data_IF_960210207774
#
_entry.id   IF_960210207774
#
_cell.length_a   1.000
_cell.length_b   1.000
_cell.length_c   1.000
_cell.angle_alpha   90.00
_cell.angle_beta   90.00
_cell.angle_gamma   90.00
#
_symmetry.space_group_name_H-M   'P 1'
#
loop_
_entity.id
_entity.type
_entity.pdbx_description
1 polymer ?
#
# COMPACT_ATOMS: atom_id res chain seq x y z
N UNK A 1 4.79 -10.17 -15.40
CA UNK A 1 5.76 -9.29 -14.93
C UNK A 1 5.73 -8.72 -13.30
N UNK A 2 6.58 -8.47 -12.92
CA UNK A 2 6.74 -7.85 -11.41
C UNK A 2 7.42 -6.34 -11.23
N UNK A 3 7.15 -5.58 -10.99
CA UNK A 3 8.24 -4.53 -10.35
C UNK A 3 8.23 -4.50 -8.75
N UNK A 4 9.74 -3.64 -8.51
CA UNK A 4 9.74 -3.30 -7.01
C UNK A 4 10.46 -2.48 -6.89
N UNK A 5 10.73 -1.37 -5.90
CA UNK A 5 12.55 -0.73 -6.25
C UNK A 5 13.19 -1.32 -5.27
N UNK A 6 13.03 -2.12 -4.32
CA UNK A 6 14.11 -2.89 -3.56
C UNK A 6 14.46 -4.26 -3.83
N UNK A 7 15.67 -4.32 -4.04
CA UNK A 7 16.51 -5.45 -5.17
C UNK A 7 16.38 -6.84 -4.00
N UNK A 8 15.84 -6.39 -2.70
CA UNK A 8 15.95 -7.95 -2.00
C UNK A 8 14.32 -8.24 -1.83
N UNK A 9 13.42 -7.52 -2.02
CA UNK A 9 12.09 -8.06 -2.53
C UNK A 9 12.00 -8.81 -4.15
N UNK A 10 12.54 -8.19 -5.07
CA UNK A 10 13.15 -8.70 -5.90
C UNK A 10 13.95 -10.14 -6.20
N UNK A 11 14.90 -10.49 -5.37
CA UNK A 11 15.99 -11.81 -5.04
C UNK A 11 14.31 -12.67 -4.39
N UNK A 12 13.87 -12.38 -3.51
CA UNK A 12 12.54 -13.35 -2.85
C UNK A 12 11.66 -13.44 -3.76
N UNK A 13 11.11 -12.23 -4.37
CA UNK A 13 9.77 -12.99 -5.27
C UNK A 13 10.98 -13.93 -6.21
N UNK A 14 11.95 -13.64 -6.98
CA UNK A 14 12.39 -14.35 -7.88
C UNK A 14 12.89 -15.74 -7.61
N UNK A 15 13.21 -16.15 -6.11
CA UNK A 15 13.13 -17.36 -5.44
C UNK A 15 11.68 -18.22 -5.55
N UNK A 16 10.88 -17.33 -5.25
CA UNK A 16 9.24 -18.38 -4.66
C UNK A 16 9.07 -18.14 -6.17
N UNK A 17 9.11 -17.83 -6.77
CA UNK A 17 8.65 -18.07 -8.67
C UNK A 17 9.39 -19.45 -9.09
N UNK A 18 10.54 -19.56 -8.74
CA UNK A 18 11.50 -20.60 -8.78
C UNK A 18 10.62 -22.04 -8.35
N UNK A 19 10.63 -21.80 -7.06
CA UNK A 19 10.24 -22.82 -5.81
C UNK A 19 8.95 -23.27 -6.43
N UNK A 20 8.08 -22.47 -6.76
CA UNK A 20 6.63 -22.74 -7.33
C UNK A 20 6.50 -23.68 -9.12
N UNK A 21 7.50 -22.85 -9.50
CA UNK A 21 7.76 -23.58 -10.65
C UNK A 21 7.05 -22.87 -11.80
N UNK A 22 6.73 -21.69 -11.67
CA UNK A 22 6.32 -20.56 -12.68
C UNK A 22 6.95 -20.47 -13.63
N UNK A 23 6.60 -20.60 -15.36
CA UNK A 23 7.27 -20.13 -16.22
C UNK A 23 7.13 -19.32 -16.78
N UNK A 24 5.93 -18.39 -16.83
CA UNK A 24 5.65 -17.16 -17.36
C UNK A 24 6.22 -16.21 -16.63
N UNK A 25 7.10 -15.96 -15.64
CA UNK A 25 6.90 -14.62 -14.85
C UNK A 25 8.83 -14.47 -14.80
N UNK A 26 8.70 -12.81 -15.19
CA UNK A 26 9.61 -11.86 -14.88
C UNK A 26 9.47 -10.94 -13.65
N UNK A 27 10.43 -10.85 -12.68
CA UNK A 27 10.67 -9.62 -12.19
C UNK A 27 11.55 -8.74 -12.13
N UNK A 28 11.46 -7.88 -12.14
CA UNK A 28 12.68 -6.18 -11.96
C UNK A 28 12.74 -5.44 -11.07
N UNK A 29 13.98 -5.09 -10.68
CA UNK A 29 14.37 -3.82 -9.92
C UNK A 29 13.88 -2.68 -10.94
N UNK A 30 12.91 -1.90 -10.65
CA UNK A 30 12.62 -0.92 -11.18
C UNK A 30 11.95 0.14 -10.57
N UNK A 31 11.88 1.40 -10.39
CA UNK A 31 11.14 2.46 -9.99
C UNK A 31 9.58 2.42 -10.78
N UNK A 32 8.33 2.74 -10.33
CA UNK A 32 7.30 2.81 -10.79
C UNK A 32 7.02 4.27 -11.27
N UNK A 33 7.32 5.14 -10.85
CA UNK A 33 7.60 6.32 -11.45
C UNK A 33 8.94 6.41 -13.20
N UNK A 34 9.53 5.50 -13.04
CA UNK A 34 9.97 5.50 -14.27
C UNK A 34 10.23 3.92 -14.80
N UNK A 35 9.13 3.71 -15.29
CA UNK A 35 9.13 1.90 -16.27
C UNK A 35 10.12 2.35 -17.25
N UNK A 36 10.45 1.18 -17.18
CA UNK A 36 11.61 0.28 -18.31
C UNK A 36 11.20 -0.15 -19.68
N UNK A 37 9.57 0.19 -19.44
CA UNK A 37 8.26 -1.11 -20.55
C UNK A 37 8.25 0.06 -21.87
N UNK A 38 8.28 -0.28 -22.98
CA UNK A 38 7.40 0.62 -24.10
C UNK A 38 5.77 1.00 -23.81
N UNK A 39 5.70 1.78 -24.61
CA UNK A 39 4.45 2.14 -24.27
C UNK A 39 3.10 1.23 -24.67
N UNK A 40 2.32 1.39 -24.45
CA UNK A 40 0.91 -0.08 -24.25
C UNK A 40 1.56 -1.48 -24.75
N UNK A 41 2.55 -1.86 -23.99
CA UNK A 41 2.92 -3.21 -23.58
C UNK A 41 1.71 -3.93 -22.61
N UNK A 42 1.01 -3.31 -21.98
CA UNK A 42 0.33 -4.56 -20.95
C UNK A 42 -1.31 -4.29 -21.32
N UNK A 43 -2.01 -4.96 -21.19
CA UNK A 43 -3.15 -5.01 -21.18
C UNK A 43 -4.27 -4.96 -19.52
N UNK A 44 -2.79 -5.08 -18.79
CA UNK A 44 -3.66 -4.57 -17.07
C UNK A 44 -2.58 -4.42 -16.49
N UNK A 45 -2.34 -3.48 -15.92
CA UNK A 45 -1.87 -3.06 -14.55
C UNK A 45 -2.25 -3.04 -12.98
N UNK A 46 -1.33 -3.66 -11.64
CA UNK A 46 -1.90 -3.78 -10.69
C UNK A 46 -0.86 -3.61 -10.21
N UNK A 47 -1.23 -2.47 -8.74
CA UNK A 47 -0.69 -1.73 -7.77
C UNK A 47 -1.48 -2.26 -6.53
N UNK A 48 -0.78 -2.89 -5.58
CA UNK A 48 -1.71 -3.37 -4.51
C UNK A 48 -1.07 -2.90 -3.08
N UNK A 49 -1.76 -2.35 -2.59
CA UNK A 49 -1.42 -1.26 -0.97
C UNK A 49 0.01 -0.67 -1.33
N UNK A 50 0.27 -0.40 -2.48
CA UNK A 50 1.67 0.41 -2.71
C UNK A 50 1.28 2.20 -2.99
N UNK A 51 0.37 2.63 -3.78
CA UNK A 51 0.02 3.57 -4.38
C UNK A 51 0.56 5.08 -3.30
N UNK A 52 0.32 4.92 -1.89
CA UNK A 52 0.48 5.36 -0.59
C UNK A 52 1.86 5.20 -0.44
N UNK A 53 3.13 5.31 -1.28
CA UNK A 53 3.73 4.91 -0.87
C UNK A 53 5.05 6.03 -2.22
N UNK A 54 4.52 6.05 -3.07
CA UNK A 54 5.31 6.61 -4.18
C UNK A 54 5.47 7.98 -3.84
N UNK A 55 6.29 8.58 -3.87
CA UNK A 55 6.80 10.17 -3.54
C UNK A 55 6.02 11.11 -4.86
N UNK A 56 5.99 10.55 -5.99
CA UNK A 56 5.15 11.32 -6.69
C UNK A 56 4.55 10.46 -7.94
N UNK A 57 3.22 10.01 -6.99
CA UNK A 57 1.92 9.21 -7.36
C UNK A 57 1.52 9.63 -8.92
N UNK A 58 1.44 11.36 -9.07
CA UNK A 58 1.28 11.32 -10.51
C UNK A 58 2.63 10.85 -11.46
N UNK A 59 3.38 10.76 -10.91
CA UNK A 59 4.31 9.97 -12.18
C UNK A 59 4.16 8.70 -12.52
N UNK A 60 3.95 7.79 -11.32
CA UNK A 60 3.69 6.56 -11.32
C UNK A 60 2.26 6.25 -12.27
N UNK A 61 1.02 7.18 -11.78
CA UNK A 61 0.21 6.90 -12.58
C UNK A 61 0.19 7.48 -13.77
N UNK A 62 1.37 7.80 -14.38
CA UNK A 62 1.19 8.44 -15.54
C UNK A 62 1.83 7.16 -16.41
N UNK A 63 2.92 6.64 -15.47
CA UNK A 63 3.46 5.57 -16.33
C UNK A 63 2.39 4.28 -16.45
N UNK A 64 2.23 3.96 -15.61
CA UNK A 64 0.94 3.07 -15.21
C UNK A 64 -0.17 2.97 -16.78
N UNK A 65 -0.10 4.31 -16.75
CA UNK A 65 -1.44 4.83 -17.71
C UNK A 65 -0.42 4.60 -18.84
N UNK A 66 0.49 5.13 -19.38
CA UNK A 66 1.90 5.00 -20.72
C UNK A 66 1.99 3.49 -21.16
N UNK A 67 2.18 2.44 -20.35
CA UNK A 67 2.25 1.21 -20.37
C UNK A 67 1.09 0.21 -21.25
N UNK A 68 0.32 0.79 -20.31
CA UNK A 68 -1.17 0.06 -20.88
C UNK A 68 -1.56 0.58 -22.55
N UNK A 69 -2.33 -0.73 -22.82
CA UNK A 69 -2.81 -0.58 -24.24
C UNK A 69 -4.14 0.09 -24.26
N UNK A 70 -4.43 0.99 -25.30
CA UNK A 70 -5.55 1.14 -25.39
C UNK A 70 -7.04 0.20 -25.01
N UNK A 71 -7.35 0.49 -24.15
CA UNK A 71 -8.55 -0.06 -24.04
C UNK A 71 -8.13 -1.08 -22.45
N UNK A 72 -6.59 -1.37 -21.86
CA UNK A 72 -6.25 -1.83 -20.96
C UNK A 72 -6.89 -1.08 -19.63
N UNK A 73 -6.53 -1.77 -18.52
CA UNK A 73 -7.04 -1.46 -17.80
C UNK A 73 -5.97 -1.24 -16.12
N UNK A 74 -6.28 -0.44 -14.80
CA UNK A 74 -5.63 -0.34 -13.95
C UNK A 74 -6.47 -0.72 -12.85
N UNK A 75 -5.89 -1.71 -11.54
CA UNK A 75 -6.01 -1.67 -10.42
C UNK A 75 -5.53 -1.51 -9.34
N UNK A 76 -5.73 -0.62 -8.55
CA UNK A 76 -4.83 -0.49 -7.27
C UNK A 76 -5.99 -0.53 -6.06
N UNK A 77 -5.25 -0.46 -4.79
CA UNK A 77 -6.01 -1.01 -3.75
C UNK A 77 -4.99 0.04 -2.68
N UNK A 78 -6.05 0.23 -1.48
CA UNK A 78 -5.37 1.22 -0.51
C UNK A 78 -6.18 1.10 0.64
N UNK A 79 -5.70 1.54 2.02
CA UNK A 79 -6.71 1.35 2.86
C UNK A 79 -7.95 2.61 2.58
N UNK A 80 -9.12 2.16 3.50
CA UNK A 80 -10.16 3.31 3.90
C UNK A 80 -9.74 4.01 5.19
N UNK A 81 -11.16 5.01 5.13
CA UNK A 81 -10.90 5.75 6.54
C UNK A 81 -11.16 4.60 7.67
N UNK A 82 -11.83 3.76 7.35
CA UNK A 82 -12.64 3.05 8.99
C UNK A 82 -11.55 1.49 9.06
N UNK A 83 -10.32 2.56 10.02
CA UNK A 83 -9.36 1.56 10.19
C UNK A 83 -8.80 1.70 12.28
N UNK A 84 -10.12 1.28 12.42
CA UNK A 84 -10.05 1.78 14.31
C UNK A 84 -8.72 0.75 14.68
N UNK A 85 -8.53 -0.58 14.30
CA UNK A 85 -7.06 -1.20 14.28
C UNK A 85 -5.65 -0.44 13.95
N UNK A 86 -5.58 0.10 12.66
CA UNK A 86 -4.57 0.45 12.46
C UNK A 86 -4.29 2.20 13.00
N UNK A 87 -5.27 2.55 13.41
CA UNK A 87 -4.96 4.01 13.82
C UNK A 87 -4.50 4.04 15.32
N UNK A 88 -5.10 2.72 16.05
CA UNK A 88 -4.71 2.50 17.39
C UNK A 88 -3.35 2.25 17.07
N UNK A 89 -2.52 1.22 16.28
CA UNK A 89 -1.32 0.41 16.21
C UNK A 89 -0.72 2.20 15.60
N UNK A 90 -1.18 2.65 15.22
CA UNK A 90 -0.25 4.12 14.82
C UNK A 90 -0.27 4.75 16.02
N UNK A 91 -1.26 5.14 16.50
CA UNK A 91 -0.94 5.79 17.48
C UNK A 91 -0.31 5.43 18.89
N UNK A 92 -0.46 3.99 19.14
CA UNK A 92 0.75 3.49 20.41
C UNK A 92 2.06 3.66 19.99
N UNK A 93 2.32 3.24 19.39
CA UNK A 93 3.81 3.32 18.37
C UNK A 93 4.00 4.76 18.60
N UNK A 94 3.10 5.68 17.99
CA UNK A 94 3.57 7.33 17.69
C UNK A 94 3.81 8.11 19.28
N UNK A 95 3.33 7.52 20.21
CA UNK A 95 2.74 8.07 21.30
C UNK A 95 4.50 7.86 22.34
N UNK A 96 5.36 7.20 21.91
CA UNK A 96 6.71 6.78 22.18
C UNK A 96 7.85 7.82 21.37
N UNK A 97 7.12 7.93 20.13
CA UNK A 97 8.58 9.02 19.55
C UNK A 97 8.55 10.37 19.90
N UNK A 98 9.64 11.05 19.51
CA UNK A 98 9.00 12.53 19.84
C UNK A 98 8.54 13.41 18.89
N UNK A 99 7.55 14.27 19.70
CA UNK A 99 6.85 14.57 18.29
C UNK A 99 7.78 15.60 17.08
N UNK A 100 7.15 15.48 15.80
CA UNK A 100 7.66 15.63 14.89
C UNK A 100 8.51 16.82 14.69
N UNK A 101 9.57 17.27 14.06
CA UNK A 101 9.73 18.47 14.14
C UNK A 101 9.14 18.87 13.23
N UNK A 102 8.70 20.45 13.35
CA UNK A 102 7.89 20.90 12.72
C UNK A 102 8.26 20.91 10.80
N UNK A 103 7.78 20.48 9.93
CA UNK A 103 8.35 20.46 8.68
C UNK A 103 7.93 21.57 8.13
N UNK A 104 7.77 22.49 8.29
CA UNK A 104 7.52 23.70 7.45
C UNK A 104 8.29 23.68 6.04
N UNK A 105 6.92 22.67 5.40
CA UNK A 105 7.59 22.61 3.99
C UNK A 105 6.07 23.04 3.76
N UNK A 106 6.22 24.13 2.32
CA UNK A 106 4.84 23.86 1.85
C UNK A 106 4.06 22.91 0.73
N UNK A 107 3.51 22.20 1.61
CA UNK A 107 3.42 20.52 1.33
C UNK A 107 2.04 21.09 0.40
N UNK A 108 1.58 20.25 -0.91
CA UNK A 108 0.47 19.91 -1.09
C UNK A 108 -0.15 19.21 -0.62
N UNK A 109 -1.23 18.79 -0.08
CA UNK A 109 -2.10 17.99 0.54
C UNK A 109 -2.17 17.04 -0.16
N UNK A 110 -1.13 16.05 0.44
CA UNK A 110 -1.65 14.87 0.02
C UNK A 110 -2.82 14.36 -0.54
N UNK A 111 -2.96 13.30 -1.64
CA UNK A 111 -4.06 13.09 -2.68
C UNK A 111 -4.98 12.00 -1.31
N UNK A 112 -6.50 12.42 -1.15
CA UNK A 112 -7.13 11.83 -0.06
C UNK A 112 -7.18 10.29 -1.23
N UNK A 113 -6.48 9.30 -0.62
CA UNK A 113 -6.32 7.91 -0.98
C UNK A 113 -7.15 7.39 -0.32
N UNK A 114 -7.86 7.70 0.99
CA UNK A 114 -8.65 6.50 1.53
C UNK A 114 -10.02 6.62 1.50
N UNK A 115 -10.30 7.47 0.51
CA UNK A 115 -11.95 7.98 0.48
C UNK A 115 -12.01 7.52 -0.87
N UNK A 116 -13.31 6.83 -1.06
CA UNK A 116 -13.63 6.51 -2.54
C UNK A 116 -13.73 8.01 -3.73
N UNK A 117 -14.24 9.18 -3.36
CA UNK A 117 -14.26 10.03 -4.36
C UNK A 117 -12.80 10.24 -4.22
N UNK A 118 -11.90 10.68 -3.66
CA UNK A 118 -10.13 10.93 -3.80
C UNK A 118 -9.67 10.32 -4.74
N UNK A 119 -9.95 8.60 -4.11
CA UNK A 119 -9.30 8.08 -4.85
C UNK A 119 -10.19 7.65 -6.99
N UNK A 120 -11.12 8.41 -6.49
CA UNK A 120 -11.63 8.18 -8.10
C UNK A 120 -10.89 9.50 -9.20
N UNK A 121 -11.12 10.57 -8.32
CA UNK A 121 -10.71 11.89 -8.57
C UNK A 121 -9.08 11.80 -9.10
N UNK A 122 -8.37 11.05 -8.24
CA UNK A 122 -6.75 10.83 -8.46
C UNK A 122 -6.48 10.26 -9.64
N UNK A 123 -7.20 8.82 -9.81
CA UNK A 123 -7.04 8.10 -11.20
C UNK A 123 -7.65 8.67 -12.47
N UNK A 124 -9.10 9.91 -12.11
CA UNK A 124 -9.49 10.71 -13.30
C UNK A 124 -8.20 11.29 -13.54
N UNK A 125 -7.67 12.24 -12.86
CA UNK A 125 -6.35 13.43 -13.30
C UNK A 125 -5.43 12.58 -13.89
N UNK A 126 -4.92 11.30 -13.83
CA UNK A 126 -4.31 10.43 -13.96
C UNK A 126 -4.37 10.15 -15.95
N UNK A 127 -5.74 10.36 -16.02
CA UNK A 127 -6.50 9.96 -17.65
C UNK A 127 -7.16 9.00 -17.78
N UNK A 128 -7.32 7.93 -16.77
CA UNK A 128 -8.33 6.76 -16.64
C UNK A 128 -9.70 7.16 -17.00
N UNK A 129 -10.34 6.50 -17.40
CA UNK A 129 -11.99 6.74 -17.85
C UNK A 129 -12.63 5.44 -17.64
N UNK A 130 -13.64 5.93 -17.14
CA UNK A 130 -14.63 4.61 -16.27
C UNK A 130 -13.95 4.14 -15.26
N UNK A 131 -14.16 5.05 -13.63
CA UNK A 131 -13.18 4.51 -12.56
C UNK A 131 -14.80 4.18 -11.65
N UNK A 132 -14.28 3.24 -11.32
CA UNK A 132 -15.29 2.03 -10.39
C UNK A 132 -14.32 2.06 -8.96
N UNK A 133 -14.85 2.47 -8.07
CA UNK A 133 -14.00 2.38 -6.56
C UNK A 133 -15.37 0.92 -5.79
N UNK A 134 -14.80 0.40 -5.29
CA UNK A 134 -15.94 -0.77 -4.06
C UNK A 134 -14.69 -0.50 -2.65
N UNK A 135 -15.24 -0.36 -2.08
CA UNK A 135 -14.91 -0.58 -0.35
C UNK A 135 -15.53 -2.03 0.19
N UNK A 136 -14.42 -2.62 1.06
CA UNK A 136 -14.21 -3.88 1.17
C UNK A 136 -13.93 -3.94 2.76
N UNK A 137 -14.78 -4.41 3.69
CA UNK A 137 -14.04 -4.58 4.93
C UNK A 137 -13.10 -6.43 5.52
N UNK A 138 -11.62 -5.81 5.45
CA UNK A 138 -11.25 -7.62 5.49
C UNK A 138 -10.70 -7.56 7.15
N UNK A 139 -11.44 -9.25 7.63
CA UNK A 139 -10.75 -9.54 9.16
C UNK A 139 -10.21 -9.65 8.85
N UNK A 140 -8.80 -10.05 9.90
CA UNK A 140 -7.82 -11.01 10.33
C UNK A 140 -7.58 -10.43 11.56
N UNK A 141 -6.99 -11.63 11.99
CA UNK A 141 -6.83 -12.26 13.40
C UNK A 141 -5.57 -12.76 13.42
N UNK A 142 -4.71 -12.19 14.56
CA UNK A 142 -3.95 -12.25 15.17
C UNK A 142 -4.00 -13.53 16.27
N UNK A 143 -3.36 -14.50 16.26
CA UNK A 143 -3.56 -15.71 17.37
C UNK A 143 -3.60 -14.71 18.52
N UNK A 144 -2.54 -13.57 18.77
CA UNK A 144 -2.58 -13.38 20.02
C UNK A 144 -1.31 -11.80 19.67
N UNK A 145 -1.10 -11.27 20.90
CA UNK A 145 -0.36 -10.35 21.60
C UNK A 145 0.98 -10.53 20.74
N UNK A 146 2.04 -11.64 20.87
CA UNK A 146 2.81 -11.98 20.11
C UNK A 146 3.24 -11.89 19.05
N UNK A 147 2.06 -11.88 18.24
CA UNK A 147 2.16 -12.40 16.46
C UNK A 147 1.53 -11.08 16.17
N UNK A 148 0.91 -10.18 16.55
CA UNK A 148 1.17 -8.80 16.16
C UNK A 148 1.69 -7.75 16.45
N UNK A 149 2.91 -7.83 17.58
CA UNK A 149 3.98 -7.53 17.84
C UNK A 149 5.06 -7.60 16.95
N UNK A 150 4.80 -9.02 16.21
CA UNK A 150 5.66 -9.34 14.96
C UNK A 150 5.79 -8.67 14.12
N UNK A 151 4.27 -9.22 13.68
CA UNK A 151 4.14 -8.16 12.58
C UNK A 151 4.24 -7.03 12.20
N UNK A 152 4.49 -6.11 13.69
CA UNK A 152 5.07 -4.39 12.81
C UNK A 152 6.04 -4.52 12.60
N UNK A 153 7.28 -5.21 12.55
CA UNK A 153 8.64 -5.34 11.73
C UNK A 153 8.40 -5.58 10.26
N UNK A 154 7.12 -6.01 10.16
CA UNK A 154 6.91 -6.09 8.10
C UNK A 154 6.46 -4.92 8.19
N UNK A 155 5.82 -3.99 8.52
CA UNK A 155 5.01 -2.94 8.26
C UNK A 155 6.16 -1.74 8.36
N UNK A 156 5.46 -0.47 7.83
CA UNK A 156 6.43 0.71 7.93
C UNK A 156 6.21 1.32 9.25
N UNK A 157 6.21 1.45 10.46
CA UNK A 157 6.27 1.15 11.76
C UNK A 157 7.60 0.55 12.04
N UNK A 158 7.94 -0.19 11.25
CA UNK A 158 9.73 -0.90 11.69
C UNK A 158 10.12 0.32 12.08
N UNK A 159 10.88 1.49 11.18
CA UNK A 159 11.61 2.74 11.71
C UNK A 159 11.47 2.89 12.91
N UNK A 160 9.72 3.36 13.70
CA UNK A 160 10.10 3.74 14.61
C UNK A 160 10.02 2.92 15.51
N UNK A 161 9.83 1.79 15.10
CA UNK A 161 10.95 0.60 16.53
C UNK A 161 12.27 0.65 16.45
N UNK A 162 12.91 0.73 15.14
CA UNK A 162 13.67 0.73 15.30
C UNK A 162 15.01 1.60 15.68
N UNK A 163 14.00 3.39 15.54
CA UNK A 163 14.90 4.41 16.28
C UNK A 163 14.52 4.40 18.03
N UNK A 164 13.93 3.10 18.38
CA UNK A 164 13.63 3.70 20.13
C UNK A 164 14.79 2.81 20.48
N UNK A 165 15.18 2.91 21.66
CA UNK A 165 15.83 1.92 22.48
C UNK A 165 15.04 0.82 23.27
N UNK A 166 16.01 -0.44 23.63
CA UNK A 166 15.54 -1.04 23.69
C UNK A 166 14.42 -1.58 24.97
N UNK A 167 14.67 -0.01 26.43
CA UNK A 167 14.21 -0.18 27.58
C UNK A 167 12.49 0.31 26.83
N UNK A 168 12.92 1.76 25.67
CA UNK A 168 11.70 2.06 25.29
C UNK A 168 10.62 1.15 24.51
N UNK A 169 11.56 0.50 23.74
CA UNK A 169 10.72 -0.52 22.91
C UNK A 169 9.69 -1.91 23.96
N UNK A 170 9.97 -2.15 25.29
CA UNK A 170 9.63 -3.18 26.19
C UNK A 170 8.73 -2.36 27.13
N UNK A 171 8.79 -1.00 26.84
CA UNK A 171 7.48 -0.14 27.79
C UNK A 171 6.77 -0.16 27.34
N UNK A 172 6.88 0.18 25.94
CA UNK A 172 5.44 -0.01 24.40
C UNK A 172 5.31 -0.83 24.39
N UNK A 173 5.77 -2.61 24.08
CA UNK A 173 5.49 -3.24 24.10
C UNK A 173 4.42 -3.90 25.76
N UNK A 174 4.69 -3.69 26.95
CA UNK A 174 4.05 -3.99 27.95
C UNK A 174 2.56 -2.86 27.60
N UNK A 175 2.48 -1.79 27.38
CA UNK A 175 1.35 -0.64 27.31
C UNK A 175 0.35 -1.40 26.00
N UNK A 176 0.92 -1.68 24.80
CA UNK A 176 0.33 -2.21 23.81
C UNK A 176 -0.36 -3.68 24.00
N UNK A 177 0.42 -4.47 24.65
CA UNK A 177 -0.17 -5.29 25.05
C UNK A 177 -1.05 -5.82 26.28
N UNK A 178 -1.43 -4.49 26.68
CA UNK A 178 -2.56 -4.52 28.18
C UNK A 178 -3.66 -3.71 26.74
N UNK A 179 -3.40 -2.82 26.06
CA UNK A 179 -4.08 -2.23 25.31
C UNK A 179 -4.90 -2.59 24.21
N UNK A 180 -4.27 -3.61 23.77
CA UNK A 180 -4.56 -4.43 22.25
C UNK A 180 -6.08 -5.15 22.94
N UNK A 181 -5.78 -6.13 24.28
CA UNK A 181 -6.92 -6.52 24.79
C UNK A 181 -8.37 -5.82 24.36
N UNK A 182 -8.47 -4.82 24.29
CA UNK A 182 -9.93 -4.73 23.41
C UNK A 182 -10.51 -4.91 22.05
N UNK A 183 -9.34 -5.70 21.55
CA UNK A 183 -9.82 -5.68 20.40
C UNK A 183 -9.77 -7.60 20.47
N UNK A 184 -9.40 -8.09 21.49
CA UNK A 184 -9.68 -9.80 21.93
C UNK A 184 -11.13 -10.41 21.28
N UNK A 185 -11.38 -11.31 20.43
CA UNK A 185 -12.41 -12.17 20.04
C UNK A 185 -11.73 -13.26 20.66
N UNK A 186 -12.89 -14.68 19.91
CA UNK A 186 -12.94 -15.44 20.14
C UNK A 186 -11.64 -16.35 19.60
N UNK A 187 -10.97 -16.08 18.68
CA UNK A 187 -10.19 -16.35 18.28
C UNK A 187 -9.16 -15.83 17.74
N UNK A 188 -8.71 -15.35 18.76
CA UNK A 188 -7.56 -14.24 18.86
C UNK A 188 -8.01 -12.97 18.65
N UNK A 189 -6.82 -11.62 18.60
CA UNK A 189 -6.84 -10.50 18.37
C UNK A 189 -7.18 -9.95 17.30
N UNK A 190 -8.54 -8.90 16.94
CA UNK A 190 -9.48 -9.38 15.86
C UNK A 190 -8.80 -7.66 15.19
N UNK A 191 -8.54 -7.74 14.30
CA UNK A 191 -8.25 -6.50 13.38
C UNK A 191 -9.19 -6.54 11.73
N UNK A 192 -9.59 -5.43 11.88
CA UNK A 192 -10.57 -5.10 10.80
C UNK A 192 -9.93 -3.78 9.92
N UNK A 193 -10.15 -4.45 9.29
CA UNK A 193 -9.50 -2.97 7.86
C UNK A 193 -10.05 -2.90 6.83
N UNK A 194 -10.83 -1.31 6.74
CA UNK A 194 -11.15 -1.10 5.50
C UNK A 194 -10.16 -0.87 4.17
N UNK A 195 -10.96 -1.66 2.87
CA UNK A 195 -10.02 -1.47 2.22
C UNK A 195 -11.01 -0.87 0.97
N UNK A 196 -10.23 -0.20 -0.32
CA UNK A 196 -10.23 0.49 -1.02
C UNK A 196 -9.79 -0.17 -2.04
N UNK A 197 -10.87 -0.82 -3.08
CA UNK A 197 -10.03 -1.51 -4.71
C UNK A 197 -10.98 -0.36 -6.01
N UNK A 198 -9.94 0.21 -6.71
CA UNK A 198 -10.01 1.20 -7.81
C UNK A 198 -9.74 0.30 -9.07
N UNK A 199 -10.93 0.78 -9.91
CA UNK A 199 -10.23 -0.08 -11.61
C UNK A 199 -11.03 1.41 -12.38
N UNK A 200 -9.82 1.38 -13.38
CA UNK A 200 -9.83 2.52 -14.01
C UNK A 200 -9.45 1.82 -15.60
N UNK A 201 -10.34 2.48 -16.67
CA UNK A 201 -10.14 2.07 -17.88
C UNK A 201 -8.92 3.17 -18.99
N UNK A 202 -8.04 2.92 -19.80
CA UNK A 202 -7.34 3.53 -20.41
C UNK A 202 -8.36 3.34 -21.80
N UNK A 203 -8.81 5.14 -22.17
CA UNK A 203 -9.40 5.30 -22.74
C UNK A 203 -9.28 4.73 -24.20
N UNK A 204 -10.02 4.09 -25.35
CA UNK A 204 -9.53 4.24 -26.54
C UNK A 204 -9.65 5.70 -26.97
N UNK A 205 -8.37 6.34 -27.61
CA UNK A 205 -8.52 7.52 -28.28
C UNK A 205 -9.31 7.34 -29.69
N UNK A 206 -10.26 8.68 -29.80
CA UNK A 206 -10.68 8.99 -31.29
C UNK A 206 -9.89 7.90 -32.41
N UNK A 207 -10.07 7.09 -32.71
CA UNK A 207 -9.32 6.85 -33.97
C UNK A 207 -9.79 8.31 -34.87
N UNK A 208 -8.57 8.34 -35.43
CA UNK A 208 -8.09 9.57 -35.98
C UNK A 208 -8.98 9.05 -37.55
N UNK A 209 -9.93 9.67 -37.90
CA UNK A 209 -10.56 9.68 -39.46
C UNK A 209 -9.87 10.17 -40.01
#
# INVERSE_FOLDING_TARGET
VGVDIAADMVSRTSAEVKRTGLQNVEIFEMDAEELEFPDAAFDYVLSGFSIFFFPDLSRALGEFHRVLKAGGRVGVTTFSEDTEFLDWTGRIVKSYLPPPESQDQGEQEPPALDTPLGLKETLSKASFGTIVVTAEEADFVYANEDEWWSSLWSHGLRRALESMDPATRERLKADAFQEIQTFKGPDGIQARFGVLFAFGTKTRGKAAE
#
